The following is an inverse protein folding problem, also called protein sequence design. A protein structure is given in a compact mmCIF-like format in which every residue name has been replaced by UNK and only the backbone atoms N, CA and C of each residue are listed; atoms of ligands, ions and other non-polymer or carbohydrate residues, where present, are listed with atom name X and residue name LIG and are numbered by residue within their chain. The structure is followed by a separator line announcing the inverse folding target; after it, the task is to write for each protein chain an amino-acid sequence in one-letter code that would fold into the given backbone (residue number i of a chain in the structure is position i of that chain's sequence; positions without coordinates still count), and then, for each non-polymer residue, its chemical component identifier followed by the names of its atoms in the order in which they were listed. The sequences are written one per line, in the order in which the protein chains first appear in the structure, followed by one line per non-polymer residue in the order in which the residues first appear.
data_IF_651822987132
#
_entry.id   IF_651822987132
#
_cell.length_a   1.000
_cell.length_b   1.000
_cell.length_c   1.000
_cell.angle_alpha   90.00
_cell.angle_beta   90.00
_cell.angle_gamma   90.00
#
_symmetry.space_group_name_H-M   'P 1'
#
loop_
_entity.id
_entity.type
_entity.pdbx_description
1 polymer ?
#
# COMPACT_ATOMS: atom_id res chain seq x y z
N UNK A 1 55.50 -35.15 -4.66
CA UNK A 1 54.62 -34.55 -3.92
C UNK A 1 54.88 -32.59 -4.29
N UNK A 2 53.41 -32.64 -4.61
CA UNK A 2 53.01 -30.95 -3.83
C UNK A 2 51.87 -30.58 -5.04
N UNK A 3 50.43 -30.34 -4.42
CA UNK A 3 49.10 -30.33 -4.88
C UNK A 3 48.42 -29.28 -5.33
N UNK A 4 47.88 -29.44 -6.65
CA UNK A 4 47.30 -28.56 -6.95
C UNK A 4 46.33 -27.77 -6.12
N UNK A 5 46.24 -26.53 -5.99
CA UNK A 5 44.62 -25.40 -5.57
C UNK A 5 44.55 -24.79 -6.58
N UNK A 6 43.08 -25.37 -7.34
CA UNK A 6 42.25 -24.15 -7.92
C UNK A 6 41.22 -23.70 -6.95
N UNK A 7 41.66 -22.32 -6.82
CA UNK A 7 39.95 -21.91 -6.57
C UNK A 7 39.30 -20.75 -7.53
N UNK A 8 38.69 -21.38 -8.17
CA UNK A 8 37.41 -21.16 -8.58
C UNK A 8 36.33 -20.39 -7.74
N UNK A 9 36.29 -19.00 -7.63
CA UNK A 9 35.69 -17.80 -7.42
C UNK A 9 34.71 -17.77 -8.69
N UNK A 10 34.10 -17.81 -8.89
CA UNK A 10 32.48 -16.92 -9.41
C UNK A 10 32.20 -15.68 -8.65
N UNK A 11 32.74 -14.47 -8.86
CA UNK A 11 31.85 -13.13 -9.12
C UNK A 11 30.50 -13.43 -9.31
N UNK A 12 29.45 -14.02 -8.32
CA UNK A 12 28.15 -13.62 -8.78
C UNK A 12 27.79 -12.27 -8.91
N UNK A 13 27.54 -12.23 -10.69
CA UNK A 13 26.88 -11.27 -10.32
C UNK A 13 25.66 -10.92 -10.25
N UNK A 14 25.30 -9.98 -9.09
CA UNK A 14 24.39 -9.21 -8.40
C UNK A 14 23.13 -9.13 -9.81
N UNK A 15 22.28 -9.55 -10.02
CA UNK A 15 21.42 -9.32 -11.18
C UNK A 15 20.37 -9.43 -10.09
N UNK A 16 19.96 -7.73 -10.27
CA UNK A 16 18.74 -6.78 -10.90
C UNK A 16 17.39 -7.69 -9.43
N UNK A 17 17.45 -6.83 -8.56
CA UNK A 17 15.95 -7.45 -7.34
C UNK A 17 15.07 -6.15 -6.91
N UNK A 18 14.86 -5.10 -8.06
CA UNK A 18 14.57 -3.98 -8.10
C UNK A 18 13.41 -3.99 -8.75
N UNK A 19 12.94 -4.55 -10.20
CA UNK A 19 12.44 -4.67 -10.89
C UNK A 19 10.92 -4.78 -10.66
N UNK A 20 10.61 -5.57 -9.37
CA UNK A 20 9.05 -6.63 -9.68
C UNK A 20 8.52 -5.60 -9.03
N UNK A 21 8.31 -4.38 -8.94
CA UNK A 21 7.29 -3.49 -7.48
C UNK A 21 6.86 -2.44 -8.71
N UNK A 22 6.68 -2.34 -9.29
CA UNK A 22 6.46 -1.42 -10.43
C UNK A 22 5.29 -1.82 -11.21
N UNK A 23 5.15 -3.54 -11.35
CA UNK A 23 3.92 -4.11 -12.00
C UNK A 23 2.64 -4.23 -11.49
N UNK A 24 2.34 -3.61 -10.35
CA UNK A 24 1.42 -3.81 -10.12
C UNK A 24 0.48 -2.51 -10.96
N UNK A 25 0.24 -3.27 -11.93
CA UNK A 25 -0.66 -3.07 -13.03
C UNK A 25 -1.87 -1.99 -12.69
N UNK A 26 -1.74 -0.45 -12.42
CA UNK A 26 -3.40 0.29 -11.85
C UNK A 26 -4.31 -0.54 -12.59
N UNK A 27 -4.99 -0.54 -11.58
CA UNK A 27 -6.74 -1.03 -11.97
C UNK A 27 -7.17 -0.50 -13.14
N UNK A 28 -7.53 -1.39 -14.18
CA UNK A 28 -8.44 -0.34 -15.47
C UNK A 28 -9.03 0.46 -14.65
N UNK A 29 -9.46 1.47 -15.12
CA UNK A 29 -10.70 2.36 -14.95
C UNK A 29 -11.99 1.57 -14.98
N UNK A 30 -12.65 2.21 -13.75
CA UNK A 30 -13.95 1.57 -13.72
C UNK A 30 -15.09 2.09 -14.45
N UNK A 31 -15.76 1.32 -14.85
CA UNK A 31 -16.95 1.38 -15.87
C UNK A 31 -18.16 2.56 -15.08
N UNK A 32 -17.78 2.82 -14.39
CA UNK A 32 -18.69 3.57 -13.20
C UNK A 32 -19.54 4.86 -13.53
N UNK A 33 -20.44 5.43 -14.04
CA UNK A 33 -21.32 6.58 -14.27
C UNK A 33 -21.75 7.00 -13.04
N UNK A 34 -21.39 8.20 -12.17
CA UNK A 34 -20.28 9.17 -13.01
C UNK A 34 -19.14 8.42 -12.80
N UNK A 35 -17.75 9.11 -13.38
CA UNK A 35 -16.78 8.27 -13.37
C UNK A 35 -16.34 8.82 -12.00
N UNK A 36 -15.20 7.27 -11.46
CA UNK A 36 -15.15 7.36 -10.28
C UNK A 36 -13.64 8.29 -10.29
N UNK A 37 -13.26 9.17 -9.13
CA UNK A 37 -12.11 10.20 -8.81
C UNK A 37 -11.05 8.65 -8.79
N UNK A 38 -9.61 9.22 -9.01
CA UNK A 38 -8.48 8.59 -9.33
C UNK A 38 -8.07 8.54 -7.64
N UNK A 39 -7.25 6.99 -7.49
CA UNK A 39 -6.73 7.26 -6.00
C UNK A 39 -6.03 8.18 -5.52
N UNK A 40 -5.30 8.93 -6.64
CA UNK A 40 -4.20 10.23 -5.96
C UNK A 40 -4.81 11.36 -5.80
N UNK A 41 -6.61 11.31 -5.98
CA UNK A 41 -7.44 12.51 -5.84
C UNK A 41 -7.88 12.89 -4.44
N UNK A 42 -7.65 14.50 -4.48
CA UNK A 42 -8.45 14.42 -3.25
C UNK A 42 -9.86 13.66 -2.41
N UNK A 43 -10.51 13.65 -3.72
CA UNK A 43 -11.79 12.81 -3.45
C UNK A 43 -11.73 11.38 -3.84
N UNK A 44 -10.77 10.74 -3.42
CA UNK A 44 -10.40 9.72 -3.95
C UNK A 44 -11.32 8.68 -3.33
N UNK A 45 -12.24 8.91 -2.07
CA UNK A 45 -12.96 8.50 -0.90
C UNK A 45 -14.46 8.11 -1.76
N UNK A 46 -14.84 8.81 -2.94
CA UNK A 46 -16.05 9.23 -3.30
C UNK A 46 -16.22 7.93 -4.60
N UNK A 47 -15.34 7.22 -4.56
CA UNK A 47 -15.01 5.90 -5.62
C UNK A 47 -15.82 4.69 -5.24
N UNK A 48 -16.61 4.05 -6.14
CA UNK A 48 -17.32 3.05 -5.79
C UNK A 48 -17.26 1.68 -4.67
N UNK A 49 -17.90 1.45 -3.56
CA UNK A 49 -17.08 0.32 -2.85
C UNK A 49 -17.58 -1.11 -3.90
N UNK A 50 -16.29 -2.00 -3.97
CA UNK A 50 -16.57 -3.10 -4.61
C UNK A 50 -16.50 -4.68 -3.92
N UNK A 51 -15.79 -4.25 -2.52
CA UNK A 51 -16.02 -5.07 -1.32
C UNK A 51 -16.08 -4.67 -0.20
N UNK A 52 -16.81 -4.78 1.10
CA UNK A 52 -16.72 -4.45 2.50
C UNK A 52 -17.12 -4.87 2.90
N UNK A 53 -16.41 -4.93 4.34
CA UNK A 53 -16.23 -5.96 5.33
C UNK A 53 -16.12 -5.12 6.81
N UNK A 54 -17.75 -4.58 7.29
CA UNK A 54 -17.50 -3.72 8.10
C UNK A 54 -17.21 -4.52 9.58
N UNK A 55 -17.12 -5.89 9.27
CA UNK A 55 -16.50 -6.42 10.53
C UNK A 55 -15.26 -6.79 11.18
N UNK A 56 -14.50 -6.33 10.19
CA UNK A 56 -13.16 -6.36 10.15
C UNK A 56 -12.75 -4.37 9.21
N UNK A 57 -13.65 -3.35 9.70
CA UNK A 57 -13.33 -2.23 9.97
C UNK A 57 -12.84 -1.52 8.78
N UNK A 58 -13.21 -2.14 6.76
CA UNK A 58 -12.53 -1.97 6.19
C UNK A 58 -13.38 -2.08 4.77
N UNK A 59 -13.09 -1.67 3.75
CA UNK A 59 -13.95 -1.49 2.25
C UNK A 59 -12.81 -1.09 1.78
N UNK A 60 -13.15 -1.98 0.47
CA UNK A 60 -12.08 -1.60 -0.99
C UNK A 60 -13.41 -0.96 -2.20
N UNK A 61 -12.43 0.21 -2.26
CA UNK A 61 -13.04 0.91 -3.60
C UNK A 61 -12.03 0.48 -5.22
N UNK A 62 -13.21 0.60 -5.91
CA UNK A 62 -13.14 0.41 -7.38
C UNK A 62 -11.96 1.02 -7.89
N UNK A 63 -11.19 2.16 -7.25
CA UNK A 63 -9.77 3.13 -7.67
C UNK A 63 -8.82 2.31 -7.11
N UNK A 64 -9.09 1.17 -6.42
CA UNK A 64 -8.05 0.79 -5.48
C UNK A 64 -7.98 0.55 -4.49
N UNK A 65 -8.42 2.16 -3.48
CA UNK A 65 -8.04 2.87 -2.42
C UNK A 65 -9.03 1.56 -1.24
N UNK A 66 -8.09 1.16 -0.24
CA UNK A 66 -8.54 0.68 1.01
C UNK A 66 -9.17 1.52 2.14
N UNK A 67 -10.26 1.70 2.12
CA UNK A 67 -10.18 2.87 3.30
C UNK A 67 -11.14 2.05 4.48
N UNK A 68 -10.65 2.61 6.06
CA UNK A 68 -10.94 2.09 7.14
C UNK A 68 -12.02 3.00 7.68
N UNK A 69 -12.48 2.62 8.85
CA UNK A 69 -13.85 3.18 9.85
C UNK A 69 -13.36 4.13 10.14
N UNK A 70 -11.56 4.48 10.91
CA UNK A 70 -10.91 5.24 11.30
C UNK A 70 -10.61 6.52 10.64
N UNK A 71 -11.29 6.87 9.18
CA UNK A 71 -10.68 7.66 8.23
C UNK A 71 -9.45 7.34 7.59
N UNK A 72 -8.77 6.35 8.01
CA UNK A 72 -7.44 5.77 7.65
C UNK A 72 -7.75 5.30 5.95
N UNK A 73 -6.64 5.29 4.97
CA UNK A 73 -6.52 5.16 3.87
C UNK A 73 -5.30 4.56 3.37
N UNK A 74 -5.58 3.19 2.85
CA UNK A 74 -3.92 2.98 1.98
C UNK A 74 -4.33 2.98 0.58
N UNK A 75 -3.58 3.65 -0.21
CA UNK A 75 -3.31 3.92 -1.43
C UNK A 75 -3.01 2.71 -2.20
N UNK A 76 -3.40 2.30 -3.79
CA UNK A 76 -3.20 1.24 -4.57
C UNK A 76 -1.56 0.71 -4.34
N UNK A 77 -0.71 1.49 -4.31
CA UNK A 77 0.52 2.20 -4.88
C UNK A 77 1.37 0.92 -2.91
N UNK A 78 0.64 1.53 -1.91
CA UNK A 78 0.72 1.10 -0.60
C UNK A 78 1.24 2.32 0.13
N UNK A 79 1.17 3.28 -0.02
CA UNK A 79 0.66 4.61 0.73
C UNK A 79 0.08 4.56 1.70
N UNK A 80 -0.01 5.01 2.84
CA UNK A 80 -0.71 5.18 4.20
C UNK A 80 -1.49 6.52 3.98
N UNK A 81 -2.34 6.62 4.31
CA UNK A 81 -3.04 8.33 4.56
C UNK A 81 -3.39 7.95 6.39
N UNK A 82 -2.86 8.87 7.24
CA UNK A 82 -3.32 8.61 8.04
C UNK A 82 -4.60 8.78 8.57
N UNK A 83 -5.38 8.19 9.97
CA UNK A 83 -6.78 8.60 10.11
C UNK A 83 -6.65 9.97 11.01
N UNK A 84 -8.36 10.80 10.12
CA UNK A 84 -8.47 11.93 11.00
C UNK A 84 -9.20 11.44 12.58
N UNK A 85 -7.63 11.42 13.12
CA UNK A 85 -8.56 11.20 14.58
C UNK A 85 -7.49 12.90 15.44
N UNK A 86 -8.94 13.48 15.95
CA UNK A 86 -8.27 14.83 16.47
C UNK A 86 -7.32 14.06 17.82
N UNK A 87 -6.07 14.66 17.35
CA UNK A 87 -5.08 13.89 18.55
C UNK A 87 -5.60 14.90 19.70
N UNK A 88 -6.54 14.65 21.02
CA UNK A 88 -7.15 14.77 22.02
C UNK A 88 -5.45 15.67 22.84
N UNK A 89 -6.08 17.12 23.21
CA UNK A 89 -4.83 17.58 24.05
C UNK A 89 -4.35 16.51 25.83
N UNK A 90 -4.71 15.50 25.86
CA UNK A 90 -5.04 15.03 26.74
C UNK A 90 -3.00 14.60 27.37
N UNK A 91 -2.88 15.81 28.11
CA UNK A 91 -1.33 15.28 28.74
C UNK A 91 -1.10 13.97 28.73
N UNK A 92 -0.54 12.80 28.25
CA UNK A 92 -0.12 11.70 28.89
C UNK A 92 0.19 12.29 30.40
N UNK A 93 -0.83 11.66 31.26
CA UNK A 93 -0.56 11.27 32.64
C UNK A 93 0.51 9.86 32.98
N UNK A 94 2.05 10.30 33.03
CA UNK A 94 2.54 9.25 33.60
C UNK A 94 2.51 8.48 35.01
N UNK A 95 1.94 7.59 34.92
CA UNK A 95 1.49 6.93 36.39
C UNK A 95 2.62 6.21 36.95
N UNK A 96 2.83 7.09 38.22
CA UNK A 96 4.07 6.37 39.16
C UNK A 96 4.13 5.06 39.79
#
# INVERSE_FOLDING_TARGET
MNQARQAVTTAGSATDRTTHLSQRKTPPMCNHQPQCPTADSPDREAAVIVAGHPEQGWSLLCNGVLVFEDTGEILPDGEIIAPHRPLGTGRVTTAA
#
